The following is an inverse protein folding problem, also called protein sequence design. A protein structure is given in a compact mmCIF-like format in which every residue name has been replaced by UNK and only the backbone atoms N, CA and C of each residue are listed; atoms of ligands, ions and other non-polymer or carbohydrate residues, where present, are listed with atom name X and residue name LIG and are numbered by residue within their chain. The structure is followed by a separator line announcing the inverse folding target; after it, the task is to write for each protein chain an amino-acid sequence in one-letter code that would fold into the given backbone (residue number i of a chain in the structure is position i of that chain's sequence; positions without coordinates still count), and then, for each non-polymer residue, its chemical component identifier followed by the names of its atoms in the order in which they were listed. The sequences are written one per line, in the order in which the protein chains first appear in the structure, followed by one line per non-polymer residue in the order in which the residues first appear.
data_IF_297576060159
#
_entry.id   IF_297576060159
#
_cell.length_a   1.000
_cell.length_b   1.000
_cell.length_c   1.000
_cell.angle_alpha   90.00
_cell.angle_beta   90.00
_cell.angle_gamma   90.00
#
_symmetry.space_group_name_H-M   'P 1'
#
loop_
_entity.id
_entity.type
_entity.pdbx_description
1 polymer ?
#
# COMPACT_ATOMS: atom_id res chain seq x y z
N UNK A 1 -51.84 26.60 13.13
CA UNK A 1 -50.69 25.16 13.91
C UNK A 1 -49.69 25.16 12.41
N UNK A 2 -48.73 25.58 11.89
CA UNK A 2 -48.43 24.87 10.85
C UNK A 2 -47.13 24.47 11.13
N UNK A 3 -47.52 22.60 11.05
CA UNK A 3 -46.45 21.33 10.96
C UNK A 3 -45.72 21.63 10.25
N UNK A 4 -44.16 21.76 10.63
CA UNK A 4 -42.78 21.44 10.04
C UNK A 4 -42.75 19.89 9.86
N UNK A 5 -43.09 19.10 8.58
CA UNK A 5 -42.80 17.78 8.22
C UNK A 5 -41.67 17.94 7.65
N UNK A 6 -40.96 17.64 8.68
CA UNK A 6 -39.36 16.81 9.20
C UNK A 6 -38.85 16.37 8.05
N UNK A 7 -38.41 16.12 7.48
CA UNK A 7 -38.26 15.14 5.78
C UNK A 7 -36.53 14.88 6.08
N UNK A 8 -36.31 13.75 6.95
CA UNK A 8 -34.81 13.26 7.22
C UNK A 8 -34.09 13.71 5.70
N UNK A 9 -35.00 13.23 4.44
CA UNK A 9 -34.28 12.92 3.41
C UNK A 9 -34.22 14.22 2.77
N UNK A 10 -34.51 15.44 3.08
CA UNK A 10 -34.14 16.82 2.56
C UNK A 10 -32.82 17.46 3.09
N UNK A 11 -32.93 16.87 4.85
CA UNK A 11 -32.03 17.28 5.63
C UNK A 11 -30.33 16.28 4.65
N UNK A 12 -30.39 14.99 4.20
CA UNK A 12 -29.00 14.44 3.17
C UNK A 12 -28.83 14.96 1.92
N UNK A 13 -29.86 15.65 1.18
CA UNK A 13 -29.95 16.19 0.22
C UNK A 13 -29.14 17.23 -0.03
N UNK A 14 -29.24 18.15 1.09
CA UNK A 14 -28.72 19.33 1.68
C UNK A 14 -27.26 19.53 2.36
N UNK A 15 -27.24 18.19 2.98
CA UNK A 15 -25.71 17.91 3.69
C UNK A 15 -24.78 17.64 2.12
N UNK A 16 -25.21 17.14 0.98
CA UNK A 16 -24.41 15.99 0.52
C UNK A 16 -23.87 17.40 -0.22
N UNK A 17 -24.43 18.26 -0.93
CA UNK A 17 -24.41 19.55 -1.70
C UNK A 17 -23.28 20.83 -1.09
N UNK A 18 -23.08 20.51 0.07
CA UNK A 18 -21.97 21.53 1.01
C UNK A 18 -20.46 21.03 1.19
N UNK A 19 -20.31 19.66 0.75
CA UNK A 19 -19.31 19.24 0.88
C UNK A 19 -18.42 18.40 -0.83
N UNK A 20 -19.30 18.62 -1.85
CA UNK A 20 -18.79 18.89 -2.70
C UNK A 20 -17.72 19.98 -3.47
N UNK A 21 -17.79 21.09 -2.87
CA UNK A 21 -17.19 22.06 -3.25
C UNK A 21 -15.99 22.27 -2.65
N UNK A 22 -15.31 21.42 -1.59
CA UNK A 22 -14.36 21.86 -0.68
C UNK A 22 -12.77 20.81 -1.17
N UNK A 23 -12.85 19.94 -2.26
CA UNK A 23 -11.68 19.22 -2.35
C UNK A 23 -11.26 19.15 -3.41
N UNK A 24 -11.30 20.72 -4.10
CA UNK A 24 -9.88 20.79 -5.01
C UNK A 24 -9.28 22.16 -5.18
N UNK A 25 -9.56 22.50 -3.37
CA UNK A 25 -8.21 23.58 -3.45
C UNK A 25 -6.82 22.55 -1.95
N UNK A 26 -7.23 21.73 -1.79
CA UNK A 26 -6.06 20.98 -0.95
C UNK A 26 -5.19 19.80 -1.18
N UNK A 27 -5.05 19.29 -2.02
CA UNK A 27 -4.88 18.31 -2.90
C UNK A 27 -3.46 17.98 -3.58
N UNK A 28 -2.45 19.24 -4.22
CA UNK A 28 -1.25 19.05 -5.23
C UNK A 28 -0.26 19.00 -4.42
N UNK A 29 -0.29 18.00 -3.05
CA UNK A 29 1.21 17.98 -2.82
C UNK A 29 1.64 16.99 -3.76
N UNK A 30 2.76 17.80 -4.35
CA UNK A 30 4.21 17.01 -5.23
C UNK A 30 4.50 16.42 -4.00
N UNK A 31 4.58 15.19 -4.27
CA UNK A 31 5.23 14.20 -4.02
C UNK A 31 6.84 14.27 -4.55
N UNK A 32 7.70 15.34 -4.30
CA UNK A 32 9.09 15.27 -4.60
C UNK A 32 9.71 14.09 -4.70
N UNK A 33 9.54 13.32 -5.56
CA UNK A 33 10.41 11.98 -6.30
C UNK A 33 12.05 12.29 -5.50
N UNK A 34 11.92 11.32 -4.61
CA UNK A 34 13.19 10.86 -3.97
C UNK A 34 13.77 10.77 -4.84
N UNK A 35 15.66 10.97 -5.35
CA UNK A 35 16.19 10.61 -5.86
C UNK A 35 16.33 9.61 -6.91
N UNK A 36 15.89 9.90 -8.33
CA UNK A 36 15.85 8.86 -9.20
C UNK A 36 16.06 7.49 -8.89
N UNK A 37 15.59 6.83 -8.82
CA UNK A 37 16.19 5.27 -8.98
C UNK A 37 16.13 4.52 -9.70
N UNK A 38 17.54 4.48 -10.45
CA UNK A 38 17.48 4.23 -11.65
C UNK A 38 16.19 2.94 -12.33
N UNK A 39 15.73 3.23 -13.14
CA UNK A 39 14.83 2.77 -14.02
C UNK A 39 15.60 1.32 -14.71
N UNK A 40 16.86 0.78 -14.54
CA UNK A 40 17.92 -0.24 -14.26
C UNK A 40 17.79 -0.99 -13.65
N UNK A 41 17.77 -2.03 -13.31
CA UNK A 41 18.30 -3.22 -12.40
C UNK A 41 19.87 -2.68 -12.30
N UNK A 42 20.45 -1.93 -11.59
CA UNK A 42 21.96 -1.93 -11.74
C UNK A 42 22.27 -2.20 -9.62
N UNK A 43 23.53 -2.88 -9.92
CA UNK A 43 23.65 -3.25 -8.52
C UNK A 43 23.81 -1.35 -7.41
N UNK A 44 22.89 -1.84 -6.42
CA UNK A 44 23.09 -0.07 -5.74
C UNK A 44 23.60 -0.84 -4.55
N UNK A 45 24.86 0.18 -3.76
CA UNK A 45 25.15 0.16 -2.00
C UNK A 45 24.11 -0.37 -1.09
N UNK A 46 24.62 -0.98 0.01
CA UNK A 46 23.71 -1.78 0.98
C UNK A 46 23.33 -0.61 1.61
N UNK A 47 22.09 -0.71 1.80
CA UNK A 47 21.32 0.52 2.67
C UNK A 47 22.37 0.82 4.45
N UNK A 48 22.29 2.06 4.73
CA UNK A 48 23.40 2.25 5.76
C UNK A 48 22.25 2.12 7.03
N UNK A 49 20.73 1.74 6.77
CA UNK A 49 20.01 1.11 8.32
C UNK A 49 19.79 -0.16 8.31
N UNK A 50 20.01 -1.62 7.63
CA UNK A 50 19.73 -2.60 7.53
C UNK A 50 21.30 -3.27 7.85
N UNK A 51 21.19 -4.56 8.85
CA UNK A 51 22.53 -5.43 8.60
C UNK A 51 22.15 -6.68 7.81
N UNK A 52 23.13 -6.86 6.96
CA UNK A 52 22.69 -8.39 6.22
C UNK A 52 23.15 -9.68 7.41
N UNK A 53 21.54 -10.27 7.39
CA UNK A 53 21.31 -11.44 7.73
C UNK A 53 22.59 -12.15 7.27
N UNK A 54 23.40 -12.63 8.41
CA UNK A 54 24.59 -14.03 8.24
C UNK A 54 24.37 -15.17 7.57
N UNK A 55 22.82 -15.41 7.50
CA UNK A 55 22.37 -17.21 7.11
C UNK A 55 21.59 -16.25 6.16
N UNK A 56 21.72 -16.86 4.94
CA UNK A 56 20.65 -17.12 3.62
C UNK A 56 19.17 -17.35 4.11
N UNK A 57 18.30 -16.94 3.46
CA UNK A 57 17.03 -17.42 3.26
C UNK A 57 16.88 -19.10 3.54
N UNK A 58 16.10 -19.65 4.17
CA UNK A 58 15.97 -20.92 3.54
C UNK A 58 15.32 -21.17 2.03
N UNK A 59 15.94 -22.19 1.62
CA UNK A 59 15.10 -22.18 -0.01
C UNK A 59 13.65 -22.61 0.55
N UNK A 60 12.82 -22.16 -0.51
CA UNK A 60 11.18 -23.15 -1.04
C UNK A 60 11.40 -24.30 -0.29
N UNK A 61 10.21 -24.77 0.22
CA UNK A 61 9.90 -25.98 0.22
C UNK A 61 9.06 -26.44 -0.77
N UNK A 62 9.55 -27.73 -1.20
CA UNK A 62 9.28 -28.44 -2.48
C UNK A 62 7.56 -28.62 -2.37
N UNK A 63 7.05 -28.05 -3.56
CA UNK A 63 5.59 -28.64 -3.70
C UNK A 63 4.99 -27.26 -3.30
N UNK A 64 5.58 -25.83 -2.93
CA UNK A 64 5.46 -24.71 -2.50
C UNK A 64 4.88 -23.82 -3.57
N UNK A 65 3.90 -23.19 -2.97
CA UNK A 65 3.60 -22.09 -4.53
C UNK A 65 3.81 -20.51 -4.13
N UNK A 66 4.77 -20.66 -5.74
CA UNK A 66 5.41 -18.74 -5.25
C UNK A 66 3.99 -17.66 -5.99
N UNK A 67 3.99 -16.72 -4.54
CA UNK A 67 3.35 -15.76 -4.94
C UNK A 67 4.04 -14.51 -5.40
N UNK A 68 3.38 -13.55 -6.58
CA UNK A 68 4.75 -12.56 -7.13
C UNK A 68 3.54 -11.08 -6.12
N UNK A 69 4.04 -10.06 -4.89
CA UNK A 69 3.93 -9.63 -4.29
C UNK A 69 3.46 -8.15 -4.89
N UNK A 70 2.76 -7.25 -5.41
CA UNK A 70 2.34 -6.09 -6.27
C UNK A 70 1.68 -5.26 -5.24
N UNK A 71 2.59 -4.22 -5.47
CA UNK A 71 2.77 -2.99 -4.63
C UNK A 71 2.98 -3.12 -2.61
N UNK A 72 4.41 -2.46 -3.05
CA UNK A 72 4.52 -2.67 -1.75
C UNK A 72 4.31 -1.26 -0.59
N UNK A 73 3.57 -1.31 0.27
CA UNK A 73 3.11 -0.65 0.61
C UNK A 73 3.02 -1.01 2.44
N UNK A 74 2.46 -0.47 3.20
CA UNK A 74 2.56 -0.47 4.82
C UNK A 74 1.94 -2.10 4.59
N UNK A 75 0.49 -2.48 4.27
CA UNK A 75 0.65 -3.42 4.36
C UNK A 75 0.88 -4.65 3.72
N UNK A 76 1.41 -4.80 2.29
CA UNK A 76 2.46 -5.46 1.78
C UNK A 76 3.67 -5.80 2.78
N UNK A 77 4.11 -4.95 2.93
CA UNK A 77 5.55 -5.06 4.03
C UNK A 77 5.44 -5.73 5.25
N UNK A 78 4.21 -4.59 5.88
CA UNK A 78 4.04 -5.10 7.35
C UNK A 78 3.29 -6.22 7.77
N UNK A 79 2.72 -7.24 6.46
CA UNK A 79 1.46 -7.63 6.89
C UNK A 79 1.39 -9.57 5.95
N UNK A 80 1.54 -9.18 5.00
CA UNK A 80 1.57 -10.05 3.59
C UNK A 80 2.77 -10.82 3.78
N UNK A 81 4.23 -10.04 3.30
CA UNK A 81 5.06 -10.84 3.50
C UNK A 81 5.79 -11.61 4.37
N UNK A 82 5.61 -10.87 5.62
CA UNK A 82 5.87 -11.98 6.64
C UNK A 82 4.45 -13.19 6.98
N UNK A 83 3.63 -12.87 6.94
CA UNK A 83 2.62 -14.25 6.51
C UNK A 83 3.10 -15.17 5.35
N UNK A 84 3.42 -14.47 4.45
CA UNK A 84 3.80 -15.70 2.84
C UNK A 84 5.76 -16.32 3.92
N UNK A 85 6.15 -15.23 4.29
CA UNK A 85 7.38 -16.18 4.62
C UNK A 85 7.34 -17.34 6.01
N UNK A 86 6.73 -16.62 6.87
CA UNK A 86 5.80 -17.97 7.58
C UNK A 86 5.22 -19.51 7.37
N UNK A 87 4.63 -19.21 5.60
CA UNK A 87 3.91 -20.02 5.07
C UNK A 87 4.83 -21.74 5.12
N UNK A 88 3.99 -22.24 5.31
CA UNK A 88 5.09 -23.85 4.74
C UNK A 88 4.81 -24.35 3.78
N UNK A 89 3.88 -24.11 2.81
CA UNK A 89 3.25 -24.04 1.17
C UNK A 89 3.31 -23.26 0.38
N UNK A 90 3.20 -22.04 0.85
CA UNK A 90 3.84 -20.89 -0.08
C UNK A 90 5.21 -20.15 -0.03
N UNK A 91 5.64 -18.89 -0.50
CA UNK A 91 6.77 -18.34 -0.83
C UNK A 91 6.55 -17.31 -1.43
N UNK A 92 7.42 -16.30 -1.32
CA UNK A 92 7.35 -14.79 -2.36
C UNK A 92 8.43 -15.17 -3.30
N UNK A 93 7.95 -15.15 -4.40
CA UNK A 93 8.64 -16.01 -6.11
C UNK A 93 8.80 -14.15 -6.53
N UNK A 94 8.14 -13.10 -6.20
CA UNK A 94 8.78 -11.79 -6.53
C UNK A 94 7.91 -10.63 -5.61
N UNK A 95 8.54 -9.50 -6.32
CA UNK A 95 7.79 -8.36 -6.12
C UNK A 95 7.86 -6.75 -6.82
N UNK A 96 6.78 -6.23 -6.40
CA UNK A 96 6.28 -5.35 -7.84
C UNK A 96 6.24 -4.36 -7.00
N UNK A 97 7.01 -2.78 -6.79
CA UNK A 97 6.78 -1.82 -6.75
C UNK A 97 6.50 -1.16 -7.98
N UNK A 98 5.27 0.09 -7.79
CA UNK A 98 4.38 0.76 -8.66
C UNK A 98 5.23 2.04 -8.51
#
# INVERSE_FOLDING_TARGET
MTEFTHSRRRFMVLSSATLAAAPWLASCASAEGSAAIPAKAIGMPWPNWGELPDTPPSAPNAGSVGFAVMGLGGYGIGKVLPALANGERCHVAAVVSG
#
